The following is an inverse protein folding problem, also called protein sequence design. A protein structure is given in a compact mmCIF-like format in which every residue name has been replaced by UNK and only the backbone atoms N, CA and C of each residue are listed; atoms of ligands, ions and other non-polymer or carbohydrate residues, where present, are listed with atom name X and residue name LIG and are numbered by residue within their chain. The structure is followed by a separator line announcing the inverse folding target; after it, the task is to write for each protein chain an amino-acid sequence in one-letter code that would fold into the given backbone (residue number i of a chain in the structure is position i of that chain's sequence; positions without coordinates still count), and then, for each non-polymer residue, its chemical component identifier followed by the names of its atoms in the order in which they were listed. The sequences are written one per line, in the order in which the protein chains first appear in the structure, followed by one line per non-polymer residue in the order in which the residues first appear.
data_IF_563256256267
#
_entry.id   IF_563256256267
#
_cell.length_a   1.000
_cell.length_b   1.000
_cell.length_c   1.000
_cell.angle_alpha   90.00
_cell.angle_beta   90.00
_cell.angle_gamma   90.00
#
_symmetry.space_group_name_H-M   'P 1'
#
loop_
_entity.id
_entity.type
_entity.pdbx_description
1 polymer ?
#
# COMPACT_ATOMS: atom_id res chain seq x y z
N UNK A 1 13.46 13.89 6.61
CA UNK A 1 11.97 14.12 6.73
C UNK A 1 11.47 12.93 6.57
N UNK A 2 10.46 11.89 7.52
CA UNK A 2 10.57 10.50 6.71
C UNK A 2 9.33 11.20 5.27
N UNK A 3 8.99 10.00 4.38
CA UNK A 3 8.34 10.54 3.93
C UNK A 3 6.53 9.58 4.28
N UNK A 4 5.92 10.12 4.01
CA UNK A 4 4.47 9.97 4.22
C UNK A 4 3.85 8.91 3.49
N UNK A 5 3.75 7.96 4.44
CA UNK A 5 3.42 6.48 3.74
C UNK A 5 1.99 6.41 3.59
N UNK A 6 1.40 6.37 2.64
CA UNK A 6 0.09 6.75 2.25
C UNK A 6 -0.92 5.31 1.75
N UNK A 7 -1.80 4.91 2.49
CA UNK A 7 -2.82 3.94 2.09
C UNK A 7 -3.13 4.14 1.21
N UNK A 8 -2.64 2.74 -0.15
CA UNK A 8 -3.93 2.90 -1.75
C UNK A 8 -5.30 2.86 -1.44
N UNK A 9 -5.69 2.44 -0.49
CA UNK A 9 -7.37 1.88 0.41
C UNK A 9 -8.16 2.85 0.75
N UNK A 10 -7.74 2.89 1.78
CA UNK A 10 -8.37 3.89 2.37
C UNK A 10 -7.84 5.70 2.79
N UNK A 11 -7.07 5.78 2.14
CA UNK A 11 -6.33 7.06 1.81
C UNK A 11 -5.84 8.26 2.94
N UNK A 12 -5.38 7.16 3.91
CA UNK A 12 -4.90 7.50 5.34
C UNK A 12 -3.50 7.55 5.27
N UNK A 13 -2.58 7.90 6.00
CA UNK A 13 -1.30 7.91 6.49
C UNK A 13 -1.19 6.42 6.95
N UNK A 14 0.06 5.89 7.06
CA UNK A 14 0.42 4.68 8.13
C UNK A 14 1.11 5.05 8.96
N UNK A 15 0.64 5.12 10.05
CA UNK A 15 1.67 5.62 11.20
C UNK A 15 2.51 3.79 11.48
N UNK A 16 3.76 4.72 12.12
CA UNK A 16 4.77 3.72 12.57
C UNK A 16 4.71 2.59 12.98
N UNK A 17 3.61 2.50 13.79
CA UNK A 17 3.21 1.23 14.85
C UNK A 17 2.11 0.86 13.85
N UNK A 18 2.03 0.86 12.74
CA UNK A 18 0.74 0.48 12.27
C UNK A 18 0.90 -0.75 11.43
N UNK A 19 0.20 -2.29 11.07
CA UNK A 19 0.56 -3.01 10.28
C UNK A 19 0.41 -2.71 8.77
N UNK A 20 1.24 -2.55 7.73
CA UNK A 20 0.77 -2.78 6.25
C UNK A 20 1.42 -3.65 5.55
N UNK A 21 1.11 -3.82 4.35
CA UNK A 21 1.90 -4.55 3.48
C UNK A 21 1.88 -3.64 2.12
N UNK A 22 3.57 -3.92 1.61
CA UNK A 22 3.91 -3.02 0.47
C UNK A 22 3.68 -4.16 -1.07
N UNK A 23 2.72 -3.25 -1.81
CA UNK A 23 2.52 -4.08 -3.12
C UNK A 23 3.52 -3.32 -3.73
N UNK A 24 4.10 -4.14 -4.90
CA UNK A 24 4.91 -3.82 -5.93
C UNK A 24 4.58 -4.74 -7.21
N UNK A 25 4.31 -4.11 -8.11
CA UNK A 25 3.90 -4.62 -9.55
C UNK A 25 4.65 -4.90 -10.80
N UNK A 26 4.52 -5.84 -11.34
CA UNK A 26 5.51 -5.95 -12.38
C UNK A 26 5.08 -6.10 -13.68
N UNK A 27 6.06 -5.17 -14.40
CA UNK A 27 5.17 -4.60 -15.94
C UNK A 27 6.74 -5.04 -16.91
N UNK A 28 6.60 -6.13 -17.58
CA UNK A 28 7.31 -6.09 -18.54
C UNK A 28 8.63 -6.32 -18.13
N UNK A 29 8.87 -7.09 -16.83
CA UNK A 29 10.19 -7.29 -16.57
C UNK A 29 10.68 -6.20 -15.46
N UNK A 30 9.91 -5.73 -15.56
CA UNK A 30 10.26 -4.00 -14.59
C UNK A 30 9.42 -4.03 -13.05
N UNK A 31 9.92 -3.76 -12.22
CA UNK A 31 9.45 -3.28 -10.97
C UNK A 31 8.87 -1.95 -11.02
N UNK A 32 7.25 -1.78 -10.88
CA UNK A 32 6.89 -0.27 -10.71
C UNK A 32 7.52 0.10 -9.28
N UNK A 33 6.75 1.42 -9.08
CA UNK A 33 6.70 1.81 -7.60
C UNK A 33 6.15 0.98 -6.38
N UNK A 34 6.22 0.94 -5.35
CA UNK A 34 6.16 0.78 -4.24
C UNK A 34 4.92 1.67 -3.73
N UNK A 35 3.92 0.73 -3.51
CA UNK A 35 2.55 1.34 -2.79
C UNK A 35 2.06 0.40 -1.17
N UNK A 36 1.45 1.01 -0.34
CA UNK A 36 1.47 0.61 0.95
C UNK A 36 0.07 0.57 1.26
N UNK A 37 -0.59 -0.38 1.60
CA UNK A 37 -1.84 -0.80 1.87
C UNK A 37 -1.79 -1.11 3.63
N UNK A 38 -2.88 -1.10 4.48
CA UNK A 38 -2.94 -1.29 5.76
C UNK A 38 -4.00 -2.65 5.74
N UNK A 39 -3.35 -3.61 6.57
CA UNK A 39 -3.84 -5.02 6.77
C UNK A 39 -5.41 -4.93 7.01
N UNK A 40 -6.01 -3.68 7.41
CA UNK A 40 -7.15 -3.96 7.95
C UNK A 40 -7.94 -3.43 6.69
N UNK A 41 -7.51 -2.75 5.43
CA UNK A 41 -8.21 -2.17 4.63
C UNK A 41 -9.23 -2.85 4.35
N UNK A 42 -10.66 -3.39 4.00
CA UNK A 42 -11.61 -4.41 3.42
C UNK A 42 -10.58 -4.55 2.20
N UNK A 43 -10.52 -5.64 1.67
CA UNK A 43 -10.64 -6.03 0.29
C UNK A 43 -11.68 -5.99 -0.92
N UNK A 44 -12.20 -4.85 -1.44
CA UNK A 44 -13.03 -4.51 -2.27
C UNK A 44 -12.98 -5.91 -3.47
N UNK A 45 -13.24 -7.08 -2.93
CA UNK A 45 -13.04 -8.25 -3.94
C UNK A 45 -14.50 -7.77 -5.14
N UNK A 46 -14.04 -7.24 -5.94
CA UNK A 46 -14.97 -7.35 -6.74
C UNK A 46 -14.95 -7.96 -7.94
N UNK A 47 -15.70 -9.14 -7.70
CA UNK A 47 -16.20 -10.30 -8.87
C UNK A 47 -16.22 -10.20 -10.41
#
# INVERSE_FOLDING_TARGET
MSESKNCLKCKKDIKEKELHKIVMYVVQERFTEHHYEHIECPEKFTI
#
